data_IF_428391843499
#
_entry.id   IF_428391843499
#
_cell.length_a   1.000
_cell.length_b   1.000
_cell.length_c   1.000
_cell.angle_alpha   90.00
_cell.angle_beta   90.00
_cell.angle_gamma   90.00
#
_symmetry.space_group_name_H-M   'P 1'
#
loop_
_entity.id
_entity.type
_entity.pdbx_description
1 polymer ?
#
# COMPACT_ATOMS: atom_id res chain seq x y z
N UNK A 1 -23.66 -16.45 -2.54
CA UNK A 1 -22.69 -16.86 -1.87
C UNK A 1 -23.65 -17.30 -0.38
N UNK A 2 -24.13 -17.03 0.02
CA UNK A 2 -24.88 -17.38 1.38
C UNK A 2 -25.74 -18.53 1.70
N UNK A 3 -25.86 -18.94 0.48
CA UNK A 3 -26.82 -20.02 0.48
C UNK A 3 -25.99 -21.28 0.24
N UNK A 4 -24.40 -20.88 0.76
CA UNK A 4 -23.72 -22.36 1.16
C UNK A 4 -23.21 -22.46 2.32
N UNK A 5 -23.87 -21.29 3.25
CA UNK A 5 -23.31 -21.53 4.89
C UNK A 5 -24.35 -21.71 5.58
N UNK A 6 -24.50 -22.96 6.27
CA UNK A 6 -25.25 -23.22 7.47
C UNK A 6 -25.68 -21.84 8.24
N UNK A 7 -26.79 -21.63 8.77
CA UNK A 7 -26.56 -20.35 9.89
C UNK A 7 -26.14 -18.90 9.76
N UNK A 8 -26.04 -19.18 8.52
CA UNK A 8 -25.63 -17.75 8.05
C UNK A 8 -26.36 -16.16 8.57
N UNK A 9 -26.04 -15.77 9.64
CA UNK A 9 -26.19 -14.47 10.19
C UNK A 9 -25.99 -13.15 9.32
N UNK A 10 -26.75 -12.27 9.01
CA UNK A 10 -26.21 -11.02 8.79
C UNK A 10 -25.79 -9.89 9.78
N UNK A 11 -26.59 -10.18 10.75
CA UNK A 11 -26.06 -9.22 11.77
C UNK A 11 -25.00 -9.41 12.42
N UNK A 12 -24.08 -11.04 12.52
CA UNK A 12 -22.70 -11.34 12.80
C UNK A 12 -21.81 -10.73 12.10
N UNK A 13 -22.20 -10.46 10.09
CA UNK A 13 -21.00 -10.24 9.15
C UNK A 13 -21.18 -8.71 9.33
N UNK A 14 -22.56 -7.42 10.00
CA UNK A 14 -21.97 -6.37 10.43
C UNK A 14 -21.56 -6.10 11.41
N UNK A 15 -21.56 -6.80 12.01
CA UNK A 15 -20.58 -6.43 13.65
C UNK A 15 -19.11 -7.05 13.22
N UNK A 16 -18.65 -7.88 12.42
CA UNK A 16 -17.08 -8.32 12.15
C UNK A 16 -16.96 -7.30 11.57
N UNK A 17 -17.28 -6.36 10.46
CA UNK A 17 -17.00 -5.38 9.27
C UNK A 17 -16.58 -4.31 10.60
N UNK A 18 -17.90 -3.69 11.60
CA UNK A 18 -17.79 -2.80 12.64
C UNK A 18 -16.25 -3.06 13.97
N UNK A 19 -16.35 -4.65 14.25
CA UNK A 19 -15.58 -4.87 15.06
C UNK A 19 -13.89 -5.11 13.93
N UNK A 20 -13.89 -4.68 13.16
CA UNK A 20 -12.65 -5.01 11.87
C UNK A 20 -12.07 -6.70 11.95
N UNK A 21 -12.65 -7.78 12.49
CA UNK A 21 -12.30 -8.46 12.00
C UNK A 21 -12.85 -8.81 10.66
N UNK A 22 -13.52 -8.61 10.04
CA UNK A 22 -13.07 -8.78 8.34
C UNK A 22 -13.45 -6.82 7.54
N UNK A 23 -12.62 -6.94 6.69
CA UNK A 23 -12.07 -5.88 5.76
C UNK A 23 -12.56 -5.66 4.59
N UNK A 24 -12.70 -4.77 4.03
CA UNK A 24 -13.04 -4.70 2.47
C UNK A 24 -11.83 -4.54 2.19
N UNK A 25 -11.84 -5.14 0.50
CA UNK A 25 -10.77 -5.09 -0.06
C UNK A 25 -10.79 -5.55 -1.91
N UNK A 26 -9.88 -5.17 -2.67
CA UNK A 26 -10.43 -4.98 -4.09
C UNK A 26 -9.37 -6.04 -4.77
N UNK A 27 -9.03 -7.20 -4.03
CA UNK A 27 -7.38 -7.87 -4.32
C UNK A 27 -7.66 -9.23 -5.25
N UNK A 28 -8.75 -9.51 -5.51
CA UNK A 28 -8.50 -10.48 -6.61
C UNK A 28 -9.79 -10.05 -7.36
N UNK A 29 -8.85 -9.91 -8.70
CA UNK A 29 -9.55 -9.56 -10.09
C UNK A 29 -9.79 -7.88 -9.87
N UNK A 30 -9.41 -7.06 -9.21
CA UNK A 30 -9.99 -5.74 -8.74
C UNK A 30 -10.97 -5.73 -8.72
N UNK A 31 -12.28 -6.60 -8.13
CA UNK A 31 -13.62 -6.44 -7.66
C UNK A 31 -13.66 -6.36 -6.13
N UNK A 32 -14.54 -5.84 -5.37
CA UNK A 32 -14.89 -5.85 -4.01
C UNK A 32 -15.04 -7.01 -2.98
N UNK A 33 -14.21 -7.49 -2.49
CA UNK A 33 -14.31 -9.03 -1.87
C UNK A 33 -14.02 -8.47 0.13
N UNK A 34 -15.05 -9.20 1.04
CA UNK A 34 -14.91 -9.35 2.01
C UNK A 34 -13.73 -10.57 2.27
N UNK A 35 -12.59 -10.04 3.61
CA UNK A 35 -11.45 -10.76 3.94
C UNK A 35 -11.36 -10.68 5.24
N UNK A 36 -11.00 -12.10 5.86
CA UNK A 36 -10.90 -11.51 7.86
C UNK A 36 -9.53 -10.91 7.10
N UNK A 37 -9.57 -10.23 8.51
CA UNK A 37 -8.36 -9.44 8.73
C UNK A 37 -7.03 -9.70 9.15
N UNK A 38 -7.07 -11.30 9.52
CA UNK A 38 -5.43 -11.93 9.35
C UNK A 38 -5.05 -12.21 8.49
N UNK A 39 -5.86 -12.50 7.33
CA UNK A 39 -5.76 -12.90 5.93
C UNK A 39 -4.78 -12.21 4.82
N UNK A 40 -5.57 -10.65 5.29
CA UNK A 40 -5.59 -9.90 4.78
C UNK A 40 -4.42 -9.53 3.91
N UNK A 41 -3.00 -9.49 4.58
CA UNK A 41 -1.89 -9.47 4.26
C UNK A 41 -1.38 -10.41 3.53
N UNK A 42 -1.55 -11.72 3.75
CA UNK A 42 -0.94 -12.87 2.83
C UNK A 42 -2.08 -12.63 1.24
N UNK A 43 -3.33 -11.99 0.98
CA UNK A 43 -4.07 -12.01 0.25
C UNK A 43 -3.50 -10.71 -0.49
N UNK A 44 -3.32 -9.72 0.35
CA UNK A 44 -2.44 -7.91 0.11
C UNK A 44 -0.61 -8.73 -0.95
N UNK A 45 -0.20 -8.90 -0.50
CA UNK A 45 1.12 -9.58 -0.91
C UNK A 45 0.67 -10.49 -2.39
N UNK A 46 0.13 -11.59 -1.89
CA UNK A 46 -0.27 -12.75 -3.50
C UNK A 46 -0.58 -11.79 -4.46
N UNK A 47 -1.67 -10.55 -4.20
CA UNK A 47 -2.09 -9.77 -5.54
C UNK A 47 -1.11 -8.62 -5.62
N UNK A 48 -0.39 -8.27 -5.06
CA UNK A 48 0.24 -7.22 -5.29
C UNK A 48 1.13 -7.23 -6.63
N UNK A 49 1.58 -7.96 -7.31
CA UNK A 49 1.89 -7.76 -8.51
C UNK A 49 0.66 -7.63 -9.36
N UNK A 50 -0.59 -7.77 -9.71
CA UNK A 50 -1.26 -7.34 -10.18
C UNK A 50 -1.87 -6.21 -10.25
N UNK A 51 -1.74 -5.88 -8.85
CA UNK A 51 -2.68 -4.37 -8.45
C UNK A 51 -1.16 -3.43 -8.94
N UNK A 52 -0.55 -3.78 -9.20
CA UNK A 52 0.79 -2.83 -9.73
C UNK A 52 0.64 -2.96 -11.16
N UNK A 53 0.81 -3.95 -11.38
CA UNK A 53 0.84 -4.00 -13.06
C UNK A 53 -0.36 -3.51 -13.74
N UNK A 54 -1.62 -3.67 -12.77
CA UNK A 54 -2.34 -2.49 -13.33
C UNK A 54 -2.33 -0.92 -13.22
N UNK A 55 -1.27 -0.54 -12.81
CA UNK A 55 -1.12 0.78 -12.46
C UNK A 55 -1.78 1.34 -11.28
N UNK A 56 -1.98 0.86 -10.46
CA UNK A 56 -2.57 1.59 -9.14
C UNK A 56 -1.62 2.56 -8.28
N UNK A 57 -0.20 2.06 -8.47
CA UNK A 57 0.90 2.64 -7.52
C UNK A 57 1.57 3.96 -8.76
N UNK A 58 1.09 4.15 -9.87
CA UNK A 58 2.40 5.10 -10.96
C UNK A 58 1.79 6.51 -10.50
N UNK A 59 0.54 6.36 -10.40
CA UNK A 59 -0.16 7.83 -10.30
C UNK A 59 0.73 8.97 -9.24
N UNK A 60 1.74 8.21 -8.07
CA UNK A 60 2.34 9.12 -7.68
C UNK A 60 3.87 9.96 -7.88
N UNK A 61 4.40 9.02 -8.64
CA UNK A 61 5.81 9.75 -9.68
C UNK A 61 5.51 11.00 -10.45
N UNK A 62 4.18 10.67 -11.16
CA UNK A 62 4.25 12.22 -12.06
C UNK A 62 3.47 13.33 -11.23
N UNK A 63 3.20 12.81 -10.05
CA UNK A 63 2.76 14.16 -8.86
C UNK A 63 3.43 14.94 -7.97
N UNK A 64 4.53 14.84 -8.16
CA UNK A 64 5.50 15.43 -7.36
C UNK A 64 5.70 14.85 -5.91
N UNK A 65 5.37 13.36 -5.73
CA UNK A 65 5.31 12.99 -4.02
C UNK A 65 6.29 11.45 -3.96
N UNK A 66 7.11 11.51 -3.05
CA UNK A 66 7.96 10.54 -2.82
C UNK A 66 7.42 9.46 -1.78
N UNK A 67 6.92 8.35 -2.02
CA UNK A 67 6.54 7.28 -1.16
C UNK A 67 7.78 6.62 -0.07
N UNK A 68 7.39 6.97 1.33
CA UNK A 68 9.07 6.58 1.58
C UNK A 68 8.65 5.55 2.99
N UNK A 69 9.12 4.44 3.27
CA UNK A 69 8.88 3.43 4.30
C UNK A 69 9.74 3.09 5.58
N UNK A 70 8.93 3.27 6.37
CA UNK A 70 9.89 2.85 7.17
C UNK A 70 9.47 1.38 8.40
N UNK A 71 10.94 0.80 8.71
CA UNK A 71 10.99 -0.46 9.15
C UNK A 71 10.76 -0.78 10.53
N UNK A 72 10.47 0.85 11.51
CA UNK A 72 9.99 0.68 12.91
C UNK A 72 9.27 2.18 12.83
N UNK A 73 8.87 2.17 13.81
CA UNK A 73 8.02 3.33 14.21
C UNK A 73 8.82 4.52 14.55
N UNK A 74 8.67 5.71 13.37
CA UNK A 74 9.53 6.28 13.82
C UNK A 74 8.87 8.09 14.66
N UNK A 75 9.37 8.86 15.42
CA UNK A 75 8.36 9.99 15.79
C UNK A 75 8.47 11.17 14.57
N UNK A 76 7.19 11.66 15.08
CA UNK A 76 6.82 12.37 13.80
C UNK A 76 7.57 13.83 13.19
N UNK A 77 8.92 14.29 14.62
CA UNK A 77 9.90 15.10 13.72
C UNK A 77 11.35 14.29 12.80
N UNK A 78 11.37 12.80 13.21
CA UNK A 78 11.96 12.20 12.14
C UNK A 78 11.58 12.19 10.81
N UNK A 79 9.60 12.41 10.35
CA UNK A 79 8.99 11.92 9.35
C UNK A 79 9.21 13.58 8.98
N UNK A 80 9.23 14.84 9.69
CA UNK A 80 9.01 16.10 9.17
C UNK A 80 10.80 16.09 8.45
N UNK A 81 11.94 15.86 9.17
CA UNK A 81 13.20 15.67 8.27
C UNK A 81 13.50 14.97 7.39
N UNK A 82 12.62 13.60 6.82
CA UNK A 82 12.60 13.00 5.97
C UNK A 82 11.83 14.15 5.17
N UNK A 83 10.50 14.18 5.12
CA UNK A 83 9.98 15.07 3.99
C UNK A 83 10.98 16.48 3.71
N UNK A 84 11.63 17.33 4.67
CA UNK A 84 12.61 17.90 3.71
C UNK A 84 13.65 17.33 3.02
N UNK A 85 14.00 16.04 3.64
CA UNK A 85 15.61 15.69 2.72
C UNK A 85 14.78 15.21 1.15
N UNK A 86 13.34 14.43 0.83
CA UNK A 86 12.90 14.51 -0.38
C UNK A 86 12.87 15.33 -1.16
N UNK A 87 12.56 16.57 -0.86
CA UNK A 87 12.96 17.97 -1.23
C UNK A 87 13.63 18.67 -1.98
N UNK A 88 14.36 18.25 -1.10
CA UNK A 88 16.29 18.73 -1.42
C UNK A 88 16.65 17.60 -2.43
N UNK A 89 16.31 16.36 -2.73
CA UNK A 89 16.88 15.27 -3.06
C UNK A 89 16.19 15.25 -4.81
N UNK A 90 14.86 15.89 -4.69
CA UNK A 90 13.80 15.75 -5.93
C UNK A 90 14.84 17.02 -6.58
N UNK A 91 14.59 18.04 -5.78
CA UNK A 91 15.86 19.17 -6.43
C UNK A 91 16.82 19.32 -7.03
N UNK A 92 17.67 18.56 -6.60
CA UNK A 92 19.32 18.02 -7.02
C UNK A 92 19.23 17.11 -7.57
N UNK A 93 18.44 16.24 -8.26
CA UNK A 93 18.25 15.12 -8.92
C UNK A 93 17.38 15.99 -10.59
N UNK A 94 17.16 16.79 -10.38
CA UNK A 94 16.18 18.21 -11.32
C UNK A 94 15.64 17.29 -12.72
N UNK A 95 16.03 16.92 -13.64
CA UNK A 95 15.40 16.82 -14.91
C UNK A 95 15.88 15.52 -15.15
N UNK A 96 16.89 14.94 -14.28
CA UNK A 96 17.71 13.49 -14.85
C UNK A 96 16.74 12.54 -15.03
N UNK A 97 17.34 11.80 -15.84
CA UNK A 97 16.40 10.76 -17.06
C UNK A 97 16.04 9.72 -15.96
N UNK A 98 14.38 9.28 -15.39
CA UNK A 98 14.26 8.53 -14.32
C UNK A 98 14.30 7.03 -14.54
N UNK A 99 14.36 6.70 -15.88
CA UNK A 99 14.94 4.88 -16.17
C UNK A 99 15.98 4.42 -15.83
N UNK A 100 17.09 5.08 -15.17
CA UNK A 100 18.26 4.96 -14.77
C UNK A 100 17.95 4.12 -13.27
N UNK A 101 16.90 4.66 -12.81
CA UNK A 101 16.35 3.70 -11.23
C UNK A 101 15.45 2.93 -11.29
N UNK A 102 15.03 2.27 -12.55
CA UNK A 102 13.97 1.47 -12.88
C UNK A 102 14.36 0.05 -13.04
N UNK A 103 16.03 -0.02 -13.42
CA UNK A 103 16.75 -1.09 -13.51
C UNK A 103 16.64 -1.88 -12.01
N UNK A 104 17.26 -1.05 -10.97
CA UNK A 104 16.85 -1.28 -9.60
C UNK A 104 16.03 -1.30 -8.72
N UNK A 105 14.20 -1.40 -9.24
CA UNK A 105 13.37 -1.39 -8.80
C UNK A 105 12.83 -2.65 -7.71
N UNK A 106 13.41 -3.78 -8.56
CA UNK A 106 13.37 -5.15 -8.04
C UNK A 106 13.99 -5.31 -6.56
N UNK A 107 14.50 -4.37 -6.38
CA UNK A 107 14.97 -4.45 -4.71
C UNK A 107 14.70 -3.80 -3.98
N UNK A 108 13.42 -2.91 -4.19
CA UNK A 108 12.49 -2.27 -3.43
C UNK A 108 11.19 -2.72 -3.48
N UNK A 109 10.90 -3.86 -4.24
CA UNK A 109 9.99 -5.24 -3.86
C UNK A 109 10.11 -5.58 -2.85
N UNK A 110 10.81 -5.82 -2.28
CA UNK A 110 11.43 -7.24 -0.98
C UNK A 110 11.44 -6.61 0.22
N UNK A 111 10.70 -5.10 0.62
CA UNK A 111 11.56 -4.23 1.38
C UNK A 111 9.90 -4.53 2.25
N UNK A 112 10.01 -4.71 3.51
CA UNK A 112 8.51 -4.91 4.65
C UNK A 112 7.77 -3.64 4.28
N UNK A 113 6.44 -3.34 4.12
CA UNK A 113 5.65 -2.64 3.57
C UNK A 113 4.87 -1.69 5.54
N UNK A 114 5.31 -2.29 6.08
CA UNK A 114 4.86 -1.73 7.41
C UNK A 114 5.43 0.03 7.51
N UNK A 115 4.29 0.82 7.71
CA UNK A 115 4.65 2.14 8.32
C UNK A 115 5.10 3.01 6.84
N UNK A 116 4.50 2.60 5.50
CA UNK A 116 4.63 3.70 4.17
C UNK A 116 3.70 4.99 4.52
N UNK A 117 4.52 6.50 4.12
CA UNK A 117 3.76 7.35 4.19
C UNK A 117 4.25 7.92 2.79
N UNK A 118 3.72 9.05 2.35
CA UNK A 118 3.88 9.67 1.09
C UNK A 118 3.51 10.96 1.58
N UNK A 119 5.30 11.67 0.85
CA UNK A 119 5.95 12.63 1.19
C UNK A 119 5.64 13.43 0.33
N UNK A 120 5.45 15.27 1.08
CA UNK A 120 5.72 16.12 -0.18
C UNK A 120 6.81 16.44 -0.76
N UNK A 121 7.39 16.32 -2.34
CA UNK A 121 8.25 16.46 -2.75
C UNK A 121 8.50 17.60 -2.96
#
# INVERSE_FOLDING_TARGET
MWNRLADFDAGELDAAFADRVVVRSNMVRMTLHAVHAGDYRAFREATEPSLRAAKLGGRFLEGGFTEATAFHALPEEAWVGLAAGARRLVAFLGSREPSVYRRYHHWWTRLPAGGARVLPA
#
